data_IF_890616018008
#
_entry.id   IF_890616018008
#
_cell.length_a   1.000
_cell.length_b   1.000
_cell.length_c   1.000
_cell.angle_alpha   90.00
_cell.angle_beta   90.00
_cell.angle_gamma   90.00
#
_symmetry.space_group_name_H-M   'P 1'
#
loop_
_entity.id
_entity.type
_entity.pdbx_description
1 polymer ?
#
# COMPACT_ATOMS: atom_id res chain seq x y z
N UNK A 1 0.51 -10.70 10.63
CA UNK A 1 -0.15 -9.65 10.69
C UNK A 1 -0.29 -8.50 9.98
N UNK A 2 -1.58 -8.01 9.51
CA UNK A 2 -1.99 -7.21 8.72
C UNK A 2 -2.71 -6.08 9.57
N UNK A 3 -2.55 -4.58 8.75
CA UNK A 3 -3.95 -4.02 9.41
C UNK A 3 -4.02 -2.95 8.00
N UNK A 4 -5.43 -2.66 7.68
CA UNK A 4 -6.06 -1.68 7.23
C UNK A 4 -7.15 -0.48 7.68
N UNK A 5 -6.66 0.87 7.41
CA UNK A 5 -7.03 2.16 8.23
C UNK A 5 -7.18 2.97 7.10
N UNK A 6 -8.58 3.16 7.19
CA UNK A 6 -9.17 3.97 6.20
C UNK A 6 -8.71 5.82 6.89
N UNK A 7 -8.77 6.30 6.54
CA UNK A 7 -8.43 8.03 7.34
C UNK A 7 -9.90 8.98 6.32
N UNK A 8 -10.72 9.15 6.39
CA UNK A 8 -11.45 9.67 5.50
C UNK A 8 -11.27 11.33 5.55
N UNK A 9 -10.51 12.05 6.76
CA UNK A 9 -10.49 13.39 6.36
C UNK A 9 -8.94 14.12 5.54
N UNK A 10 -8.03 12.78 5.48
CA UNK A 10 -6.69 12.94 4.35
C UNK A 10 -7.29 12.03 3.12
N UNK A 11 -8.65 11.63 3.27
CA UNK A 11 -8.76 10.83 1.74
C UNK A 11 -7.65 9.85 1.65
N UNK A 12 -7.54 9.18 2.46
CA UNK A 12 -5.96 7.98 2.39
C UNK A 12 -6.18 6.69 2.98
N UNK A 13 -5.99 5.76 2.61
CA UNK A 13 -5.72 3.95 2.83
C UNK A 13 -4.60 3.73 3.24
N UNK A 14 -4.75 3.58 4.30
CA UNK A 14 -3.21 2.60 5.14
C UNK A 14 -2.91 1.72 4.91
N UNK A 15 -2.21 0.83 4.79
CA UNK A 15 -1.72 -1.12 4.75
C UNK A 15 -0.54 -0.94 5.30
N UNK A 16 -0.74 -1.63 5.77
CA UNK A 16 0.49 -2.66 6.98
C UNK A 16 0.63 -3.63 6.50
N UNK A 17 1.45 -4.94 5.89
CA UNK A 17 1.85 -5.84 5.91
C UNK A 17 2.78 -6.29 6.62
N UNK A 18 2.54 -6.73 7.84
CA UNK A 18 3.89 -7.67 8.26
C UNK A 18 4.11 -8.93 7.92
N UNK A 19 4.50 -9.69 8.70
CA UNK A 19 4.88 -10.74 8.55
C UNK A 19 3.50 -11.79 7.96
N UNK A 20 3.54 -11.92 6.99
CA UNK A 20 2.24 -12.12 6.34
C UNK A 20 2.45 -13.35 5.86
N UNK A 21 1.58 -14.19 5.93
CA UNK A 21 1.56 -15.82 4.89
C UNK A 21 0.02 -15.57 4.02
N UNK A 22 0.27 -16.49 3.09
CA UNK A 22 -0.86 -15.97 2.24
C UNK A 22 -2.28 -16.10 3.07
N UNK A 23 -2.66 -16.39 4.36
CA UNK A 23 -4.06 -16.29 4.73
C UNK A 23 -4.16 -14.65 4.95
N UNK A 24 -2.74 -13.91 5.78
CA UNK A 24 -2.66 -12.74 6.10
C UNK A 24 -3.18 -12.09 5.04
N UNK A 25 -2.67 -12.23 3.89
CA UNK A 25 -2.56 -11.09 2.58
C UNK A 25 -4.19 -11.74 2.23
N UNK A 26 -4.58 -12.75 2.23
CA UNK A 26 -6.41 -12.67 1.77
C UNK A 26 -6.87 -12.01 2.48
N UNK A 27 -6.61 -12.20 3.99
CA UNK A 27 -7.29 -11.11 5.33
C UNK A 27 -7.03 -9.88 4.82
N UNK A 28 -6.42 -9.17 4.34
CA UNK A 28 -5.85 -8.06 4.11
C UNK A 28 -6.71 -7.45 3.00
N UNK A 29 -6.91 -8.26 1.95
CA UNK A 29 -7.73 -8.35 0.58
C UNK A 29 -9.51 -7.77 1.17
N UNK A 30 -9.88 -8.62 1.64
CA UNK A 30 -11.04 -8.21 2.56
C UNK A 30 -11.40 -6.83 2.83
N UNK A 31 -10.28 -6.43 3.42
CA UNK A 31 -10.37 -5.79 4.93
C UNK A 31 -10.37 -4.28 3.78
N UNK A 32 -9.30 -4.20 2.42
CA UNK A 32 -9.11 -3.03 1.43
C UNK A 32 -10.21 -3.20 0.88
N UNK A 33 -11.26 -4.07 0.59
CA UNK A 33 -12.60 -3.77 -0.20
C UNK A 33 -13.42 -3.22 0.69
N UNK A 34 -13.51 -3.80 1.63
CA UNK A 34 -14.45 -3.30 2.74
C UNK A 34 -13.66 -1.71 3.30
N UNK A 35 -12.86 -0.92 3.42
CA UNK A 35 -11.99 0.02 4.11
C UNK A 35 -12.08 1.21 2.55
N UNK A 36 -11.84 0.70 1.73
CA UNK A 36 -11.81 1.39 -0.14
C UNK A 36 -13.88 2.55 -0.11
N UNK A 37 -14.96 1.68 0.49
CA UNK A 37 -16.03 1.73 0.57
C UNK A 37 -15.90 3.11 1.66
N UNK A 38 -15.14 3.56 2.38
CA UNK A 38 -15.02 4.70 3.40
C UNK A 38 -14.19 5.38 3.00
N UNK A 39 -13.71 5.59 1.99
CA UNK A 39 -13.25 6.90 1.58
C UNK A 39 -13.65 6.95 -0.37
N UNK A 40 -13.43 8.13 -0.36
CA UNK A 40 -13.82 8.66 -1.88
C UNK A 40 -12.72 8.49 -2.86
N UNK A 41 -13.33 8.36 -3.91
CA UNK A 41 -12.56 8.30 -5.30
C UNK A 41 -11.90 9.53 -5.51
N UNK A 42 -10.66 9.19 -5.87
CA UNK A 42 -9.58 9.86 -5.96
C UNK A 42 -8.31 9.98 -4.80
N UNK A 43 -8.96 8.98 -3.97
CA UNK A 43 -7.90 8.71 -2.48
C UNK A 43 -6.22 8.14 -2.71
N UNK A 44 -5.32 8.36 -1.64
CA UNK A 44 -4.58 8.22 -2.14
C UNK A 44 -3.75 6.84 -1.14
N UNK A 45 -2.90 6.33 -1.33
CA UNK A 45 -2.75 5.10 -0.35
C UNK A 45 -1.26 5.16 -0.03
N UNK A 46 -0.84 4.72 1.31
CA UNK A 46 0.67 4.11 1.87
C UNK A 46 -0.12 2.68 2.14
N UNK A 47 1.56 1.81 1.51
CA UNK A 47 1.48 0.52 1.48
C UNK A 47 2.80 0.77 2.28
N UNK A 48 2.51 -0.26 3.52
CA UNK A 48 3.45 -0.50 4.36
C UNK A 48 4.09 -1.79 4.52
N UNK A 49 5.59 -2.21 4.52
CA UNK A 49 5.90 -3.37 4.32
C UNK A 49 6.58 -3.73 6.01
N UNK A 50 6.42 -4.18 6.91
CA UNK A 50 7.56 -4.72 7.89
C UNK A 50 8.40 -5.67 7.89
N UNK A 51 9.63 -5.35 8.83
CA UNK A 51 10.80 -6.23 8.77
C UNK A 51 10.07 -7.76 8.70
N UNK A 52 10.36 -8.68 8.45
CA UNK A 52 10.14 -9.89 7.92
C UNK A 52 8.80 -10.41 7.44
N UNK A 53 8.04 -9.69 6.47
CA UNK A 53 7.44 -9.69 5.48
C UNK A 53 7.71 -10.52 4.24
N UNK A 54 7.84 -12.40 4.04
CA UNK A 54 8.55 -12.85 3.12
C UNK A 54 7.11 -12.77 2.21
N UNK A 55 7.23 -12.35 1.21
CA UNK A 55 5.79 -12.35 0.19
C UNK A 55 6.79 -13.37 -0.58
N UNK A 56 6.34 -14.74 -1.08
CA UNK A 56 6.62 -15.91 -1.79
C UNK A 56 6.15 -15.19 -3.21
N UNK A 57 6.89 -15.88 -4.60
CA UNK A 57 6.26 -15.30 -6.01
C UNK A 57 5.05 -15.83 -5.89
N UNK A 58 4.72 -17.51 -5.24
CA UNK A 58 3.22 -17.41 -5.49
C UNK A 58 2.11 -16.86 -4.48
N UNK A 59 2.30 -15.88 -3.95
CA UNK A 59 1.77 -14.43 -3.56
C UNK A 59 1.41 -13.50 -3.95
N UNK A 60 2.11 -13.12 -5.38
CA UNK A 60 2.19 -12.48 -5.78
C UNK A 60 1.19 -11.64 -6.54
N UNK A 61 -0.07 -12.56 -7.00
CA UNK A 61 -1.15 -12.98 -7.63
C UNK A 61 -1.83 -12.10 -6.51
N UNK A 62 -2.10 -12.24 -4.95
CA UNK A 62 -2.85 -11.72 -4.13
C UNK A 62 -2.70 -10.42 -4.06
N UNK A 63 -1.14 -9.73 -4.17
CA UNK A 63 -0.83 -8.54 -4.38
C UNK A 63 -1.60 -7.91 -5.22
N UNK A 64 -1.29 -8.62 -6.69
CA UNK A 64 -2.44 -7.72 -8.08
C UNK A 64 -3.85 -7.62 -7.25
N UNK A 65 -4.29 -8.61 -6.78
CA UNK A 65 -5.82 -8.50 -6.58
C UNK A 65 -6.15 -7.16 -5.70
N UNK A 66 -5.34 -6.64 -5.04
CA UNK A 66 -5.18 -5.74 -3.83
C UNK A 66 -4.60 -4.44 -4.45
N UNK A 67 -4.04 -4.09 -5.58
CA UNK A 67 -4.31 -3.41 -6.45
C UNK A 67 -5.07 -2.95 -7.06
N UNK A 68 -5.53 -4.59 -8.43
CA UNK A 68 -6.84 -3.85 -8.84
C UNK A 68 -8.27 -3.60 -8.05
N UNK A 69 -8.30 -4.20 -6.31
CA UNK A 69 -9.23 -3.53 -5.60
C UNK A 69 -9.34 -2.00 -5.62
N UNK A 70 -7.94 -1.53 -5.29
CA UNK A 70 -7.48 -0.20 -4.65
C UNK A 70 -7.76 0.40 -6.17
N UNK A 71 -7.89 0.61 -7.35
CA UNK A 71 -7.68 1.24 -8.64
C UNK A 71 -9.12 0.84 -8.91
N UNK A 72 -9.80 0.05 -8.65
CA UNK A 72 -11.17 -0.28 -9.32
C UNK A 72 -11.93 1.15 -8.02
N UNK A 73 -11.64 1.08 -6.74
CA UNK A 73 -11.90 1.44 -5.77
C UNK A 73 -11.92 3.62 -5.77
N UNK A 74 -10.50 3.56 -6.91
CA UNK A 74 -10.64 4.62 -7.13
C UNK A 74 -9.34 5.66 -6.80
N UNK A 75 -8.48 4.65 -6.65
CA UNK A 75 -6.54 5.08 -6.54
C UNK A 75 -6.48 5.93 -7.17
N UNK A 76 -5.77 7.46 -6.79
CA UNK A 76 -5.03 8.56 -7.62
C UNK A 76 -3.89 7.54 -7.41
N UNK A 77 -3.06 7.33 -6.43
CA UNK A 77 -1.70 7.65 -5.62
C UNK A 77 -0.88 6.64 -4.88
N UNK A 78 -0.41 6.18 -4.86
CA UNK A 78 0.01 5.01 -3.57
C UNK A 78 1.57 5.21 -3.54
N UNK A 79 2.00 5.40 -2.53
CA UNK A 79 3.47 5.08 -1.70
C UNK A 79 3.57 3.68 -0.87
N UNK A 80 4.82 3.49 -1.40
CA UNK A 80 5.58 2.14 -0.58
C UNK A 80 6.43 2.19 0.23
N UNK A 81 6.44 2.54 1.38
CA UNK A 81 7.42 2.22 2.61
C UNK A 81 8.26 1.10 2.59
N UNK A 82 9.49 0.82 2.95
CA UNK A 82 10.33 0.11 3.24
C UNK A 82 11.46 0.31 3.98
N UNK A 83 11.41 -0.59 5.04
CA UNK A 83 12.94 -0.36 5.73
C UNK A 83 13.53 -1.15 4.95
N UNK A 84 15.53 -0.15 4.83
CA UNK A 84 16.46 -0.88 4.49
C UNK A 84 16.83 -2.34 4.81
N UNK A 85 16.38 -3.42 3.73
CA UNK A 85 16.69 -4.76 4.22
C UNK A 85 14.89 -5.79 4.20
N UNK A 86 14.59 -5.13 3.90
CA UNK A 86 13.05 -6.32 3.83
C UNK A 86 13.52 -6.52 2.14
N UNK A 87 13.18 -7.83 2.10
CA UNK A 87 13.82 -9.07 1.17
C UNK A 87 12.07 -8.90 0.25
N UNK A 88 11.11 -7.91 0.44
CA UNK A 88 10.20 -7.49 -1.33
C UNK A 88 11.35 -6.88 -2.01
N UNK A 89 12.35 -7.93 -2.95
CA UNK A 89 13.09 -7.02 -3.68
C UNK A 89 12.43 -5.54 -4.40
N UNK A 90 13.38 -4.58 -4.57
CA UNK A 90 12.98 -3.69 -5.73
C UNK A 90 12.25 -4.29 -6.77
N UNK A 91 12.59 -5.47 -7.62
CA UNK A 91 11.81 -5.72 -8.52
C UNK A 91 10.72 -6.34 -8.80
N UNK A 92 10.33 -7.18 -7.48
CA UNK A 92 8.66 -7.43 -7.08
C UNK A 92 7.82 -6.08 -7.08
N UNK A 93 8.51 -4.43 -6.59
CA UNK A 93 7.70 -3.45 -6.70
C UNK A 93 7.57 -2.92 -7.91
N UNK A 94 8.84 -2.94 -8.13
CA UNK A 94 9.03 -2.50 -10.07
C UNK A 94 7.72 -3.30 -10.81
N UNK A 95 7.51 -4.48 -10.84
CA UNK A 95 6.55 -5.72 -11.81
C UNK A 95 5.42 -5.09 -10.98
N UNK A 96 4.83 -4.95 -9.79
CA UNK A 96 3.49 -4.10 -9.20
C UNK A 96 3.71 -2.79 -9.49
N UNK A 97 4.20 -2.01 -9.99
CA UNK A 97 4.65 -0.54 -10.64
C UNK A 97 3.94 -1.02 -12.20
N UNK A 98 4.86 -1.60 -12.97
CA UNK A 98 4.66 -1.92 -14.26
C UNK A 98 2.79 -2.51 -14.50
N UNK A 99 2.55 -3.26 -13.62
CA UNK A 99 1.40 -3.82 -13.88
C UNK A 99 0.20 -3.35 -13.40
N UNK A 100 0.04 -2.03 -12.82
CA UNK A 100 -0.81 -1.20 -12.38
C UNK A 100 -0.78 0.18 -12.76
N UNK A 101 -2.20 0.41 -13.36
CA UNK A 101 -2.33 1.47 -14.04
C UNK A 101 -2.29 3.43 -13.39
N UNK A 102 -2.01 2.66 -12.24
CA UNK A 102 -1.66 3.93 -10.79
C UNK A 102 -0.47 3.91 -10.14
N UNK A 103 -0.19 5.47 -10.43
CA UNK A 103 1.75 6.26 -9.96
C UNK A 103 1.41 5.66 -8.69
N UNK A 104 2.73 4.78 -8.27
CA UNK A 104 3.18 4.32 -7.03
C UNK A 104 4.53 4.87 -7.02
N UNK A 105 4.95 5.07 -5.84
CA UNK A 105 6.43 5.83 -5.74
C UNK A 105 7.40 5.14 -4.35
N UNK A 106 8.21 4.96 -3.96
CA UNK A 106 8.73 4.10 -2.71
C UNK A 106 9.25 5.59 -1.48
N UNK A 107 9.12 5.04 -0.74
CA UNK A 107 9.46 6.01 0.64
C UNK A 107 10.34 4.98 1.39
N UNK A 108 11.12 5.61 2.85
CA UNK A 108 12.04 4.82 3.31
C UNK A 108 11.33 4.53 4.49
N UNK A 109 10.58 5.91 4.91
CA UNK A 109 9.13 5.89 6.37
C UNK A 109 8.40 6.46 6.11
N UNK A 110 7.36 6.12 6.95
CA UNK A 110 5.72 6.71 6.85
C UNK A 110 5.60 8.36 6.92
N UNK A 111 6.77 8.79 7.37
CA UNK A 111 6.61 10.02 7.28
C UNK A 111 6.69 10.49 5.71
N UNK A 112 8.21 10.28 5.79
CA UNK A 112 8.35 10.43 3.86
C UNK A 112 7.33 10.07 2.82
N UNK A 113 6.68 8.99 2.99
CA UNK A 113 5.40 8.65 1.90
C UNK A 113 4.82 9.61 2.30
N UNK A 114 4.36 10.17 3.77
CA UNK A 114 3.04 11.26 3.96
C UNK A 114 3.35 12.58 3.26
N UNK A 115 4.78 12.85 3.12
CA UNK A 115 5.42 14.30 2.20
C UNK A 115 5.05 14.05 1.25
N UNK A 116 4.86 12.63 0.60
CA UNK A 116 4.93 12.50 -0.73
C UNK A 116 3.71 12.58 -1.27
N UNK A 117 2.97 12.04 -0.54
CA UNK A 117 1.35 12.30 -0.61
C UNK A 117 0.68 13.37 -0.93
N UNK A 118 1.51 13.91 -0.01
CA UNK A 118 0.92 15.38 0.39
C UNK A 118 1.88 16.45 0.02
N UNK A 119 2.09 16.47 -1.38
CA UNK A 119 3.22 17.30 -2.08
C UNK A 119 3.96 18.47 -1.81
N UNK A 120 4.74 17.90 -0.73
CA UNK A 120 6.25 18.42 -0.23
C UNK A 120 6.20 19.06 0.25
N UNK A 121 4.84 19.70 1.64
CA UNK A 121 5.04 20.29 2.50
C UNK A 121 5.01 19.96 3.71
N UNK A 122 6.03 19.48 4.89
CA UNK A 122 5.57 19.20 6.40
C UNK A 122 4.33 20.18 6.60
N UNK A 123 3.34 19.68 7.27
CA UNK A 123 2.56 20.34 7.81
C UNK A 123 3.04 21.31 9.08
N UNK A 124 3.76 22.27 8.99
CA UNK A 124 4.31 23.30 10.10
C UNK A 124 3.16 23.27 10.65
N UNK A 125 3.50 22.93 12.09
CA UNK A 125 2.58 23.72 13.42
C UNK A 125 3.00 24.91 13.70
#
# INVERSE_FOLDING_TARGET
MHLVKPDPEKNRLYITIGEANRVEIEAALESVEVSCKKVTAGFTCIFHFTEGALLLPSDQDLLFKIQGALVSGGLKKAVYVRNQGSVLGRLQLEMLHMNSSCPATNALTLDEAEIILNNGKPSSA
#
